data_IF_334521044623
#
_entry.id   IF_334521044623
#
_cell.length_a   1.000
_cell.length_b   1.000
_cell.length_c   1.000
_cell.angle_alpha   90.00
_cell.angle_beta   90.00
_cell.angle_gamma   90.00
#
_symmetry.space_group_name_H-M   'P 1'
#
loop_
_entity.id
_entity.type
_entity.pdbx_description
1 polymer ?
#
# COMPACT_ATOMS: atom_id res chain seq x y z
N UNK A 1 1.91 -7.55 -5.39
CA UNK A 1 2.47 -6.48 -4.85
C UNK A 1 1.35 -5.61 -4.59
N UNK A 2 1.23 -4.47 -3.98
CA UNK A 2 -0.24 -3.46 -3.76
C UNK A 2 -0.43 -3.11 -4.75
N UNK A 3 1.17 -2.44 -5.73
CA UNK A 3 0.86 -1.66 -6.71
C UNK A 3 -0.07 -2.46 -7.83
N UNK A 4 0.12 -4.01 -8.02
CA UNK A 4 -0.50 -4.66 -8.64
C UNK A 4 -2.30 -4.67 -9.32
N UNK A 5 -2.92 -3.74 -8.13
CA UNK A 5 -4.27 -3.72 -7.93
C UNK A 5 -4.88 -2.44 -8.09
N UNK A 6 -3.57 -1.56 -8.04
CA UNK A 6 -3.79 -0.33 -9.12
C UNK A 6 -3.57 0.02 -10.32
N UNK A 7 -4.73 0.60 -11.11
CA UNK A 7 -4.43 1.17 -12.12
C UNK A 7 -3.39 2.41 -12.51
N UNK A 8 -1.94 1.97 -12.61
CA UNK A 8 -0.93 3.24 -12.68
C UNK A 8 -1.11 4.81 -13.31
N UNK A 9 -2.04 4.56 -14.72
CA UNK A 9 -2.39 5.64 -15.20
C UNK A 9 -3.89 6.80 -14.73
N UNK A 10 -4.73 6.03 -14.16
CA UNK A 10 -5.59 6.88 -13.48
C UNK A 10 -5.35 7.12 -11.96
N UNK A 11 -4.75 6.31 -11.42
CA UNK A 11 -4.51 5.98 -9.64
C UNK A 11 -5.94 5.57 -9.39
N UNK A 12 -6.45 4.41 -10.12
CA UNK A 12 -7.73 3.88 -9.39
C UNK A 12 -7.55 2.52 -9.25
N UNK A 13 -8.16 1.77 -8.46
CA UNK A 13 -8.62 0.63 -7.88
C UNK A 13 -8.89 -0.47 -9.03
N UNK A 14 -8.35 -1.33 -9.18
CA UNK A 14 -8.66 -2.04 -10.65
C UNK A 14 -9.74 -3.32 -9.97
N UNK A 15 -11.05 -2.79 -10.00
CA UNK A 15 -12.10 -3.19 -8.60
C UNK A 15 -12.07 -4.78 -9.35
N UNK A 16 -12.02 -4.77 -10.81
CA UNK A 16 -12.05 -6.23 -11.38
C UNK A 16 -11.34 -7.34 -10.97
N UNK A 17 -9.97 -7.02 -10.44
CA UNK A 17 -9.09 -8.30 -10.24
C UNK A 17 -9.22 -7.82 -8.00
N UNK A 18 -9.72 -6.78 -7.64
CA UNK A 18 -10.17 -7.05 -6.31
C UNK A 18 -11.33 -7.72 -5.81
N UNK A 19 -12.44 -7.24 -6.59
CA UNK A 19 -13.66 -8.54 -6.33
C UNK A 19 -13.28 -10.03 -6.72
N UNK A 20 -12.57 -10.44 -7.80
CA UNK A 20 -12.25 -11.66 -8.08
C UNK A 20 -11.36 -12.50 -6.69
N UNK A 21 -10.15 -11.55 -6.37
CA UNK A 21 -9.05 -11.65 -5.65
C UNK A 21 -9.76 -11.87 -4.05
N UNK A 22 -10.43 -10.99 -3.65
CA UNK A 22 -10.92 -10.73 -1.75
C UNK A 22 -12.42 -11.27 -1.99
N UNK A 23 -13.49 -11.58 -0.74
CA UNK A 23 -14.30 -11.05 -0.02
C UNK A 23 -15.15 -9.99 -0.25
N UNK A 24 -16.29 -9.98 -0.68
CA UNK A 24 -16.80 -8.33 -0.82
C UNK A 24 -16.49 -7.37 0.24
N UNK A 25 -16.53 -8.04 1.79
CA UNK A 25 -15.99 -7.44 2.66
C UNK A 25 -14.76 -6.57 2.78
N UNK A 26 -13.44 -7.15 2.50
CA UNK A 26 -12.37 -7.01 2.22
C UNK A 26 -12.36 -6.13 0.73
N UNK A 27 -13.09 -6.42 -0.24
CA UNK A 27 -12.70 -5.81 -1.25
C UNK A 27 -13.30 -4.12 -1.21
N UNK A 28 -14.60 -4.09 -0.70
CA UNK A 28 -15.40 -3.04 -0.07
C UNK A 28 -14.04 -1.87 0.68
N UNK A 29 -13.33 -2.75 1.49
CA UNK A 29 -12.78 -1.97 2.56
C UNK A 29 -11.42 -1.38 1.61
N UNK A 30 -10.88 -2.12 0.59
CA UNK A 30 -9.98 -1.79 0.21
C UNK A 30 -10.04 -0.69 -1.37
N UNK A 31 -11.02 -0.93 -1.66
CA UNK A 31 -11.80 0.18 -2.54
C UNK A 31 -12.19 1.64 -1.79
N UNK A 32 -12.62 1.18 -0.44
CA UNK A 32 -12.57 2.67 0.38
C UNK A 32 -11.67 3.50 0.74
N UNK A 33 -10.21 2.80 0.21
CA UNK A 33 -8.69 3.64 0.48
C UNK A 33 -8.82 4.34 -0.48
N UNK A 34 -8.51 5.79 0.31
CA UNK A 34 -8.21 6.77 -0.91
C UNK A 34 -6.63 6.70 -1.58
N UNK A 35 -6.54 6.69 -2.66
CA UNK A 35 -5.33 6.38 -3.86
C UNK A 35 -4.75 7.63 -3.41
N UNK A 36 -3.82 8.08 -3.37
CA UNK A 36 -2.91 8.97 -3.37
C UNK A 36 -2.66 9.62 -5.07
N UNK A 37 -3.23 10.73 -5.54
CA UNK A 37 -3.34 11.62 -6.91
C UNK A 37 -2.35 12.18 -7.40
N UNK A 38 -0.50 12.44 -6.76
CA UNK A 38 0.24 12.67 -7.47
C UNK A 38 0.84 10.88 -7.17
N UNK A 39 2.23 10.57 -7.97
CA UNK A 39 3.12 9.35 -8.40
C UNK A 39 3.79 10.47 -7.09
N UNK A 40 4.03 10.20 -6.23
CA UNK A 40 5.07 9.90 -5.22
C UNK A 40 5.64 8.54 -5.36
N UNK A 41 6.65 8.74 -5.59
CA UNK A 41 8.28 7.57 -5.88
C UNK A 41 7.49 7.15 -4.35
N UNK A 42 7.69 5.95 -4.07
CA UNK A 42 7.51 4.83 -2.90
C UNK A 42 8.90 5.65 -2.28
N UNK A 43 8.51 6.20 -0.67
CA UNK A 43 10.14 6.81 -0.56
C UNK A 43 10.14 5.60 1.06
N UNK A 44 11.76 4.94 0.68
CA UNK A 44 11.99 3.96 1.50
C UNK A 44 11.89 5.16 2.60
N UNK A 45 10.99 5.23 4.36
CA UNK A 45 11.62 6.17 4.95
C UNK A 45 11.85 5.20 5.81
N UNK A 46 11.86 4.42 6.13
CA UNK A 46 12.80 3.01 7.20
C UNK A 46 14.25 2.87 6.29
N UNK A 47 15.22 3.49 6.12
CA UNK A 47 16.80 2.42 6.00
C UNK A 47 17.05 1.74 7.26
N UNK A 48 16.19 0.31 7.61
CA UNK A 48 16.77 -0.56 8.54
C UNK A 48 17.90 -0.06 9.40
N UNK A 49 17.72 -0.24 10.75
CA UNK A 49 19.20 -0.01 11.46
C UNK A 49 20.17 -0.70 11.10
N UNK A 50 21.34 -0.61 10.83
CA UNK A 50 22.46 -1.44 10.70
C UNK A 50 22.72 -2.72 11.53
N UNK A 51 22.19 -2.76 12.44
CA UNK A 51 22.45 -3.70 13.45
C UNK A 51 21.40 -5.08 12.77
N UNK A 52 20.22 -4.71 12.13
CA UNK A 52 19.58 -6.12 11.75
C UNK A 52 18.19 -6.56 13.23
N UNK A 53 18.20 -5.45 14.39
CA UNK A 53 17.68 -5.93 15.70
C UNK A 53 16.37 -4.86 15.42
N UNK A 54 15.25 -4.94 15.01
CA UNK A 54 13.99 -4.51 15.24
C UNK A 54 14.31 -4.22 16.60
N UNK A 55 14.18 -3.06 17.01
CA UNK A 55 13.50 -2.72 18.59
C UNK A 55 12.48 -1.60 18.79
N UNK A 56 11.62 -1.72 19.34
CA UNK A 56 10.22 -0.79 19.51
C UNK A 56 10.72 0.77 19.57
N UNK A 57 11.90 1.01 20.54
CA UNK A 57 12.78 2.01 20.59
C UNK A 57 13.00 3.11 19.36
N UNK A 58 13.61 2.63 18.28
CA UNK A 58 14.12 3.76 17.01
C UNK A 58 13.33 4.03 16.10
N UNK A 59 11.52 3.53 16.23
CA UNK A 59 9.99 4.04 15.61
C UNK A 59 9.98 5.49 16.01
N UNK A 60 10.37 6.11 17.06
CA UNK A 60 9.85 7.48 17.43
C UNK A 60 10.84 8.82 17.79
N UNK A 61 11.55 8.26 16.89
CA UNK A 61 12.98 9.47 17.25
C UNK A 61 13.64 10.22 15.93
#
# INVERSE_FOLDING_TARGET
MVADLIYEDSRQWKRDIIEIAFDEVNANRIMSIPLAKSPYTDLLIWRGEPTGVFSDRSAYK
#
